data_IF_666968242647
#
_entry.id   IF_666968242647
#
_cell.length_a   1.000
_cell.length_b   1.000
_cell.length_c   1.000
_cell.angle_alpha   90.00
_cell.angle_beta   90.00
_cell.angle_gamma   90.00
#
_symmetry.space_group_name_H-M   'P 1'
#
loop_
_entity.id
_entity.type
_entity.pdbx_description
1 polymer ?
#
# COMPACT_ATOMS: atom_id res chain seq x y z
N UNK A 1 -17.47 6.45 -40.83
CA UNK A 1 -18.35 6.40 -42.08
C UNK A 1 -19.39 6.73 -41.71
N UNK A 2 -20.14 7.94 -42.18
CA UNK A 2 -21.85 8.41 -41.95
C UNK A 2 -22.35 8.12 -43.47
N UNK A 3 -23.57 7.46 -43.59
CA UNK A 3 -23.84 8.07 -44.47
C UNK A 3 -25.63 8.62 -44.60
N UNK A 4 -25.54 9.64 -44.98
CA UNK A 4 -26.92 10.37 -44.74
C UNK A 4 -27.72 10.48 -46.59
N UNK A 5 -29.40 10.10 -46.03
CA UNK A 5 -30.45 10.45 -46.84
C UNK A 5 -31.09 11.77 -46.63
N UNK A 6 -31.43 12.24 -47.94
CA UNK A 6 -32.33 12.93 -48.32
C UNK A 6 -33.66 12.93 -47.83
N UNK A 7 -34.67 13.29 -46.82
CA UNK A 7 -36.07 12.04 -47.03
C UNK A 7 -37.14 13.46 -47.75
N UNK A 8 -38.23 12.33 -47.97
CA UNK A 8 -39.00 12.95 -49.05
C UNK A 8 -40.08 13.89 -47.74
N UNK A 9 -39.25 14.07 -46.73
CA UNK A 9 -39.99 14.92 -45.74
C UNK A 9 -39.00 16.34 -45.72
N UNK A 10 -38.21 16.72 -46.86
CA UNK A 10 -37.23 17.56 -46.88
C UNK A 10 -36.43 18.09 -45.55
N UNK A 11 -36.07 16.57 -44.66
CA UNK A 11 -34.69 16.11 -44.08
C UNK A 11 -33.73 15.51 -44.10
N UNK A 12 -32.63 15.94 -43.64
CA UNK A 12 -31.55 14.83 -43.79
C UNK A 12 -31.95 14.14 -42.76
N UNK A 13 -31.82 12.78 -43.02
CA UNK A 13 -31.47 11.51 -41.96
C UNK A 13 -30.51 11.11 -41.91
N UNK A 14 -29.55 10.43 -41.32
CA UNK A 14 -28.86 9.49 -41.21
C UNK A 14 -29.25 8.47 -41.22
N UNK A 15 -29.00 7.16 -42.43
CA UNK A 15 -29.82 5.97 -42.48
C UNK A 15 -27.86 5.08 -41.83
N UNK A 16 -26.92 5.42 -41.86
CA UNK A 16 -26.04 4.50 -41.24
C UNK A 16 -24.93 5.23 -41.04
N UNK A 17 -24.40 4.82 -39.47
CA UNK A 17 -23.56 5.67 -39.02
C UNK A 17 -22.59 4.43 -38.42
N UNK A 18 -21.35 4.09 -39.39
CA UNK A 18 -20.36 2.95 -39.61
C UNK A 18 -19.23 3.89 -38.23
N UNK A 19 -19.42 3.68 -37.12
CA UNK A 19 -18.50 4.43 -36.33
C UNK A 19 -17.13 3.11 -35.93
N UNK A 20 -15.77 3.16 -37.09
CA UNK A 20 -14.85 2.09 -36.14
C UNK A 20 -14.46 2.43 -34.89
N UNK A 21 -14.75 0.89 -34.47
CA UNK A 21 -14.11 0.83 -33.61
C UNK A 21 -12.93 0.04 -33.25
N UNK A 22 -12.11 -0.21 -32.63
CA UNK A 22 -10.67 -0.95 -32.49
C UNK A 22 -11.43 -2.25 -31.27
N UNK A 23 -12.58 -2.64 -30.67
CA UNK A 23 -13.23 -3.51 -30.54
C UNK A 23 -14.64 -3.98 -30.75
N UNK A 24 -15.32 -4.76 -30.78
CA UNK A 24 -16.34 -5.23 -31.19
C UNK A 24 -17.40 -4.63 -30.50
N UNK A 25 -18.65 -4.42 -30.53
CA UNK A 25 -19.75 -3.98 -30.36
C UNK A 25 -20.11 -4.78 -29.53
N UNK A 26 -20.09 -5.48 -28.20
CA UNK A 26 -21.11 -6.33 -27.52
C UNK A 26 -22.44 -5.98 -27.34
N UNK A 27 -23.23 -6.56 -28.76
CA UNK A 27 -24.36 -6.44 -28.36
C UNK A 27 -25.55 -7.79 -28.14
N UNK A 28 -24.47 -8.65 -27.13
CA UNK A 28 -24.92 -9.80 -26.39
C UNK A 28 -26.23 -9.02 -25.31
N UNK A 29 -27.12 -10.11 -25.00
CA UNK A 29 -28.23 -9.67 -24.05
C UNK A 29 -26.85 -10.23 -22.56
N UNK A 30 -26.51 -9.14 -21.54
CA UNK A 30 -25.87 -9.65 -20.63
C UNK A 30 -26.46 -10.49 -19.63
N UNK A 31 -25.09 -12.14 -20.41
CA UNK A 31 -24.71 -13.44 -19.67
C UNK A 31 -23.56 -12.82 -19.14
N UNK A 32 -23.30 -11.29 -18.49
CA UNK A 32 -21.68 -10.73 -18.23
C UNK A 32 -21.92 -10.45 -16.87
N UNK A 33 -22.51 -11.43 -16.24
CA UNK A 33 -22.94 -11.14 -14.87
C UNK A 33 -22.99 -12.43 -13.78
N UNK A 34 -22.97 -13.58 -14.06
CA UNK A 34 -22.37 -14.92 -13.30
C UNK A 34 -21.08 -15.83 -13.49
N UNK A 35 -20.04 -15.03 -13.45
CA UNK A 35 -18.96 -15.63 -12.63
C UNK A 35 -17.92 -14.61 -12.07
N UNK A 36 -18.15 -14.71 -10.95
CA UNK A 36 -17.27 -14.62 -10.12
C UNK A 36 -15.52 -14.62 -10.86
N UNK A 37 -15.26 -13.29 -11.12
CA UNK A 37 -13.95 -12.84 -11.95
C UNK A 37 -13.00 -14.01 -11.65
N UNK A 38 -12.32 -14.79 -12.49
CA UNK A 38 -11.31 -15.40 -11.67
C UNK A 38 -10.50 -14.13 -10.79
N UNK A 39 -9.81 -12.96 -11.89
CA UNK A 39 -9.33 -12.11 -10.85
C UNK A 39 -10.20 -12.00 -9.45
N UNK A 40 -11.46 -11.55 -9.31
CA UNK A 40 -12.16 -10.87 -8.44
C UNK A 40 -11.40 -11.92 -6.94
N UNK A 41 -11.66 -13.32 -7.28
CA UNK A 41 -11.03 -14.79 -6.53
C UNK A 41 -9.21 -14.28 -5.76
N UNK A 42 -8.77 -13.88 -6.87
CA UNK A 42 -7.34 -13.47 -6.96
C UNK A 42 -7.16 -12.33 -6.01
N UNK A 43 -7.88 -11.38 -5.81
CA UNK A 43 -8.06 -10.56 -5.19
C UNK A 43 -8.37 -10.65 -3.86
N UNK A 44 -9.27 -11.03 -3.41
CA UNK A 44 -9.52 -11.89 -2.42
C UNK A 44 -8.27 -12.42 -1.89
N UNK A 45 -7.69 -13.45 -2.43
CA UNK A 45 -6.43 -14.32 -1.76
C UNK A 45 -5.04 -13.24 -1.70
N UNK A 46 -5.10 -12.52 -2.51
CA UNK A 46 -3.68 -11.53 -2.33
C UNK A 46 -4.32 -10.53 -1.43
N UNK A 47 -5.27 -10.19 -0.88
CA UNK A 47 -5.46 -9.17 -0.04
C UNK A 47 -5.60 -9.86 1.27
N UNK A 48 -6.13 -11.48 1.76
CA UNK A 48 -5.76 -11.86 3.06
C UNK A 48 -4.13 -12.56 3.11
N UNK A 49 -3.40 -12.50 2.13
CA UNK A 49 -1.82 -12.81 1.94
C UNK A 49 -1.52 -11.25 2.46
N UNK A 50 -1.60 -10.48 1.86
CA UNK A 50 -0.99 -9.51 2.17
C UNK A 50 -1.42 -8.56 3.70
N UNK A 51 -2.65 -9.23 4.06
CA UNK A 51 -3.03 -8.57 5.87
C UNK A 51 -1.97 -9.67 6.85
N UNK A 52 -1.68 -10.92 6.11
CA UNK A 52 -1.31 -11.84 7.11
C UNK A 52 0.25 -11.26 7.05
N UNK A 53 1.20 -10.57 5.92
CA UNK A 53 2.62 -10.19 5.87
C UNK A 53 2.40 -9.01 6.59
N UNK A 54 1.49 -8.06 6.60
CA UNK A 54 1.31 -6.76 7.24
C UNK A 54 1.17 -7.23 8.91
N UNK A 55 0.74 -8.19 9.25
CA UNK A 55 0.47 -8.34 10.95
C UNK A 55 1.50 -8.72 11.15
N UNK A 56 2.94 -9.60 10.54
CA UNK A 56 3.93 -10.06 10.70
C UNK A 56 4.95 -9.26 10.60
N UNK A 57 5.02 -8.09 9.41
CA UNK A 57 5.58 -6.96 9.85
C UNK A 57 5.71 -6.36 10.85
N UNK A 58 4.98 -5.94 11.26
CA UNK A 58 4.14 -5.09 12.51
C UNK A 58 4.65 -6.47 13.49
N UNK A 59 4.69 -7.27 14.26
CA UNK A 59 4.84 -8.25 15.08
C UNK A 59 6.73 -8.22 15.60
N UNK A 60 6.96 -8.23 14.00
CA UNK A 60 8.58 -7.98 13.93
C UNK A 60 9.11 -6.40 13.99
N UNK A 61 8.44 -5.56 13.93
CA UNK A 61 8.64 -3.99 13.79
C UNK A 61 8.40 -4.49 15.87
N UNK A 62 7.49 -4.05 16.26
CA UNK A 62 7.76 -3.66 17.79
C UNK A 62 8.34 -4.45 18.45
N UNK A 63 9.02 -6.47 18.01
CA UNK A 63 10.27 -7.43 18.61
C UNK A 63 11.17 -5.96 18.92
N UNK A 64 11.52 -5.67 17.25
CA UNK A 64 12.90 -4.93 17.23
C UNK A 64 13.21 -4.12 18.11
N UNK A 65 11.80 -2.79 17.98
CA UNK A 65 11.35 -1.57 18.68
C UNK A 65 11.78 -1.35 20.55
N UNK A 66 11.50 -2.77 21.17
CA UNK A 66 11.36 -3.40 22.46
C UNK A 66 12.84 -3.88 22.47
N UNK A 67 13.56 -4.90 21.23
CA UNK A 67 15.25 -4.80 21.69
C UNK A 67 15.86 -3.52 21.56
N UNK A 68 15.44 -2.73 21.11
CA UNK A 68 16.47 -1.22 20.52
C UNK A 68 16.09 -0.65 22.07
N UNK A 69 15.26 -0.04 22.37
CA UNK A 69 14.76 0.13 24.04
C UNK A 69 15.48 -0.38 24.99
N UNK A 70 15.47 -2.08 25.05
CA UNK A 70 16.52 -2.50 26.01
C UNK A 70 18.21 -2.19 25.76
N UNK A 71 18.41 -1.87 24.47
CA UNK A 71 20.23 -1.86 24.54
C UNK A 71 20.22 -0.37 24.82
N UNK A 72 19.39 0.53 24.47
CA UNK A 72 19.42 2.51 24.87
C UNK A 72 19.39 2.46 26.26
N UNK A 73 18.72 1.72 27.11
CA UNK A 73 18.75 2.08 28.66
C UNK A 73 19.55 1.15 29.18
N UNK A 74 20.17 0.31 28.80
CA UNK A 74 20.98 -1.00 29.48
C UNK A 74 22.58 0.42 28.93
N UNK A 75 22.63 1.07 27.87
CA UNK A 75 24.00 1.90 27.46
C UNK A 75 24.04 3.41 28.35
N UNK A 76 22.46 3.86 28.65
CA UNK A 76 22.35 4.99 28.84
C UNK A 76 23.02 4.85 30.83
N UNK A 77 22.27 3.83 31.22
CA UNK A 77 22.26 2.94 32.66
C UNK A 77 24.08 3.18 32.84
N UNK A 78 24.91 2.15 31.71
CA UNK A 78 26.19 2.21 32.00
C UNK A 78 26.93 3.95 31.81
N UNK A 79 26.61 4.66 30.63
CA UNK A 79 26.71 5.67 30.69
C UNK A 79 27.29 6.93 32.15
N UNK A 80 25.65 6.79 32.97
CA UNK A 80 25.48 7.21 34.41
C UNK A 80 26.36 6.59 35.07
N UNK A 81 26.76 4.96 35.23
CA UNK A 81 27.54 4.70 36.39
C UNK A 81 29.13 5.10 35.67
N UNK A 82 29.59 5.21 34.36
CA UNK A 82 30.49 5.65 34.06
C UNK A 82 31.15 6.88 34.56
N UNK A 83 29.84 7.93 34.55
CA UNK A 83 29.81 9.69 34.97
C UNK A 83 29.89 9.56 36.17
N UNK A 84 29.54 8.98 37.06
CA UNK A 84 29.77 8.64 38.62
C UNK A 84 30.27 8.34 38.77
N UNK A 85 31.75 7.32 38.44
CA UNK A 85 32.75 7.09 38.80
C UNK A 85 33.72 8.17 38.41
N UNK A 86 34.04 8.84 37.13
CA UNK A 86 34.47 10.24 36.99
C UNK A 86 34.55 10.74 37.75
N UNK A 87 33.30 11.42 37.94
CA UNK A 87 32.81 12.43 39.01
C UNK A 87 33.46 11.83 40.52
N UNK A 88 33.53 11.06 41.04
CA UNK A 88 34.01 10.17 42.73
C UNK A 88 34.94 10.83 42.37
N UNK A 89 36.20 10.41 41.45
CA UNK A 89 37.59 10.21 41.04
C UNK A 89 38.32 11.81 41.21
N UNK A 90 37.53 12.72 40.24
CA UNK A 90 37.76 14.37 40.36
C UNK A 90 37.31 14.73 42.01
N UNK A 91 36.69 14.60 42.54
CA UNK A 91 36.60 14.77 43.83
C UNK A 91 38.13 14.52 44.70
N UNK A 92 38.36 13.20 44.61
CA UNK A 92 39.93 12.88 44.84
C UNK A 92 40.83 13.58 45.04
N UNK A 93 41.11 13.88 43.30
CA UNK A 93 41.88 14.53 43.14
C UNK A 93 42.18 15.94 43.57
N UNK A 94 41.13 16.41 43.92
CA UNK A 94 41.21 17.84 44.70
C UNK A 94 41.34 18.03 46.35
N UNK A 95 41.53 16.94 46.61
CA UNK A 95 41.51 16.25 48.02
C UNK A 95 43.20 16.42 48.34
N UNK A 96 43.90 15.64 47.43
CA UNK A 96 45.31 15.69 47.25
C UNK A 96 46.28 17.14 47.37
N UNK A 97 45.59 17.62 46.61
CA UNK A 97 46.40 19.18 46.00
C UNK A 97 46.50 20.11 47.71
#
# INVERSE_FOLDING_TARGET
MVHVKYDRSGKWVVTKFVKEHNHPLVVEPRQARQTLDEKDKRIQELTIELRNKKRLCAAYKEQLDAFAKIVEEYSNRMSKRVESVVENLKEFEHIEQ
#
